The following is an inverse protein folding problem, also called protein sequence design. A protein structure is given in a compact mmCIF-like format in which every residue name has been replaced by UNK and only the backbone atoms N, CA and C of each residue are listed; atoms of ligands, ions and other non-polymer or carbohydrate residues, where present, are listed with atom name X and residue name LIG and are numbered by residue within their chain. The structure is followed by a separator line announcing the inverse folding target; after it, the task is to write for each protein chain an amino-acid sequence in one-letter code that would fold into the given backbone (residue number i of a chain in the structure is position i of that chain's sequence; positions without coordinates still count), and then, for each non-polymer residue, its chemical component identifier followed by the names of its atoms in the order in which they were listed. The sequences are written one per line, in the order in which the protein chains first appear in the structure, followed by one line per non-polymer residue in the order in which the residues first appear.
data_IF_365637951267
#
_entry.id   IF_365637951267
#
_cell.length_a   1.000
_cell.length_b   1.000
_cell.length_c   1.000
_cell.angle_alpha   90.00
_cell.angle_beta   90.00
_cell.angle_gamma   90.00
#
_symmetry.space_group_name_H-M   'P 1'
#
loop_
_entity.id
_entity.type
_entity.pdbx_description
1 polymer ?
#
# COMPACT_ATOMS: atom_id res chain seq x y z
N UNK A 1 7.82 18.22 20.59
CA UNK A 1 8.50 17.68 19.46
C UNK A 1 7.48 17.38 18.38
N UNK A 2 7.00 18.33 17.47
CA UNK A 2 6.23 18.00 16.56
C UNK A 2 6.97 17.18 15.49
N UNK A 3 6.48 15.78 15.22
CA UNK A 3 6.89 14.49 13.90
C UNK A 3 6.46 15.60 13.19
N UNK A 4 7.18 16.41 12.42
CA UNK A 4 6.41 16.68 11.15
C UNK A 4 6.69 15.67 10.05
N UNK A 5 5.15 15.10 9.84
CA UNK A 5 4.66 14.26 9.32
C UNK A 5 5.64 14.84 7.76
N UNK A 6 5.42 13.80 6.75
CA UNK A 6 6.22 14.39 5.29
C UNK A 6 4.93 14.82 4.32
N UNK A 7 5.22 15.71 3.98
CA UNK A 7 4.37 16.74 3.15
C UNK A 7 4.38 15.82 1.45
N UNK A 8 3.33 15.49 1.72
CA UNK A 8 3.01 14.38 0.00
C UNK A 8 1.93 15.48 -0.70
N UNK A 9 2.33 15.46 -1.69
CA UNK A 9 1.74 15.59 -3.34
C UNK A 9 0.40 14.99 -3.69
N UNK A 10 -0.30 14.84 -3.59
CA UNK A 10 -1.85 14.30 -4.19
C UNK A 10 -1.76 14.15 -5.46
N UNK A 11 -0.80 13.20 -6.14
CA UNK A 11 -1.11 13.23 -7.71
C UNK A 11 -2.50 12.61 -7.91
N UNK A 12 -2.61 12.70 -9.38
CA UNK A 12 -4.25 12.53 -10.21
C UNK A 12 -4.46 11.03 -9.63
N UNK A 13 -5.32 10.76 -9.26
CA UNK A 13 -5.81 9.83 -9.19
C UNK A 13 -6.01 8.74 -10.13
N UNK A 14 -6.02 8.55 -11.23
CA UNK A 14 -5.76 8.14 -12.17
C UNK A 14 -4.13 7.44 -12.38
N UNK A 15 -2.95 8.23 -12.33
CA UNK A 15 -1.74 8.17 -11.57
C UNK A 15 -1.92 7.32 -10.81
N UNK A 16 -2.29 7.35 -9.27
CA UNK A 16 -2.29 6.53 -8.46
C UNK A 16 -2.55 4.80 -8.88
N UNK A 17 -3.87 5.20 -9.56
CA UNK A 17 -4.58 3.78 -10.34
C UNK A 17 -3.43 2.77 -10.88
N UNK A 18 -2.99 3.77 -12.04
CA UNK A 18 -1.94 3.09 -12.63
C UNK A 18 -0.62 2.47 -12.17
N UNK A 19 -0.17 3.26 -11.39
CA UNK A 19 0.76 3.03 -10.11
C UNK A 19 0.39 1.70 -9.41
N UNK A 20 -0.88 1.27 -8.75
CA UNK A 20 -1.40 0.26 -8.11
C UNK A 20 -1.95 -0.99 -8.81
N UNK A 21 -1.88 -0.39 -10.00
CA UNK A 21 -2.32 -2.14 -11.08
C UNK A 21 -1.00 -2.57 -11.25
N UNK A 22 0.24 -1.88 -11.60
CA UNK A 22 0.99 -2.32 -11.78
C UNK A 22 1.62 -3.09 -10.55
N UNK A 23 1.67 -2.95 -9.10
CA UNK A 23 2.03 -3.12 -8.26
C UNK A 23 1.20 -4.95 -7.72
N UNK A 24 -0.03 -4.52 -7.82
CA UNK A 24 -0.75 -5.73 -7.29
C UNK A 24 -1.80 -6.15 -8.30
N UNK A 25 -1.92 -5.51 -9.76
CA UNK A 25 -2.91 -6.37 -10.88
C UNK A 25 -4.03 -6.94 -10.38
N UNK A 26 -4.64 -7.93 -10.24
CA UNK A 26 -5.78 -8.42 -10.18
C UNK A 26 -6.34 -8.89 -9.02
N UNK A 27 -4.98 -8.66 -7.84
CA UNK A 27 -5.19 -8.52 -6.45
C UNK A 27 -5.88 -7.08 -5.79
N UNK A 28 -5.72 -6.23 -6.46
CA UNK A 28 -5.90 -4.84 -6.22
C UNK A 28 -7.47 -5.21 -6.04
N UNK A 29 -7.83 -4.46 -4.86
CA UNK A 29 -9.47 -4.23 -4.68
C UNK A 29 -9.95 -2.83 -4.53
N UNK A 30 -9.28 -1.80 -3.96
CA UNK A 30 -9.88 -0.77 -3.66
C UNK A 30 -8.90 0.67 -3.29
N UNK A 31 -8.66 1.79 -3.34
CA UNK A 31 -7.82 2.62 -2.97
C UNK A 31 -9.21 3.46 -1.67
N UNK A 32 -8.34 4.00 -0.63
CA UNK A 32 -9.38 5.18 0.02
C UNK A 32 -8.00 6.35 0.17
N UNK A 33 -8.32 7.70 -0.54
CA UNK A 33 -7.42 9.06 -0.28
C UNK A 33 -7.88 9.69 0.76
N UNK A 34 -6.84 9.96 1.58
CA UNK A 34 -6.69 11.26 3.12
C UNK A 34 -6.68 12.31 2.51
N UNK A 35 -7.22 13.35 3.51
CA UNK A 35 -6.80 14.92 3.65
C UNK A 35 -5.84 15.04 3.35
N UNK A 36 -4.76 15.14 4.05
CA UNK A 36 -2.78 15.01 4.02
C UNK A 36 -2.37 14.80 3.05
N UNK A 37 -2.95 13.67 1.93
CA UNK A 37 -2.28 13.22 0.27
C UNK A 37 -1.76 11.96 0.33
N UNK A 38 -2.01 11.33 1.78
CA UNK A 38 -1.34 9.48 1.33
C UNK A 38 -3.05 8.95 1.16
N UNK A 39 -2.56 7.88 0.68
CA UNK A 39 -3.70 6.63 0.28
C UNK A 39 -3.63 5.42 1.09
N UNK A 40 -4.51 4.93 0.91
CA UNK A 40 -4.47 3.48 1.52
C UNK A 40 -5.03 2.76 0.48
N UNK A 41 -4.34 1.39 0.01
CA UNK A 41 -4.58 1.15 -0.97
C UNK A 41 -4.83 -0.63 0.07
N UNK A 42 -5.69 -1.41 -0.94
CA UNK A 42 -6.22 -2.40 -0.21
C UNK A 42 -6.71 -3.21 -1.07
N UNK A 43 -6.33 -4.63 -1.06
CA UNK A 43 -5.72 -6.07 -1.80
C UNK A 43 -5.65 -7.33 -1.40
N UNK A 44 -5.90 -8.35 -2.33
CA UNK A 44 -6.30 -9.83 -1.85
C UNK A 44 -5.62 -10.30 -1.24
N UNK A 45 -5.83 -11.28 -0.03
CA UNK A 45 -5.07 -12.32 0.42
C UNK A 45 -3.96 -13.37 -0.49
N UNK A 46 -4.65 -13.08 -1.90
CA UNK A 46 -3.77 -14.11 -2.57
C UNK A 46 -2.97 -13.41 -3.38
N UNK A 47 -2.71 -12.17 -2.94
CA UNK A 47 -1.19 -11.25 -3.24
C UNK A 47 0.10 -12.21 -2.26
N UNK A 48 -0.16 -12.72 -1.36
CA UNK A 48 1.12 -13.09 -0.60
C UNK A 48 0.50 -14.82 -1.04
N UNK A 49 1.93 -15.23 -1.24
CA UNK A 49 1.91 -16.51 -0.78
C UNK A 49 1.88 -17.02 0.45
N UNK A 50 1.23 -17.51 1.03
CA UNK A 50 0.72 -17.81 2.61
C UNK A 50 1.58 -19.67 2.90
N UNK A 51 2.19 -19.97 3.70
CA UNK A 51 2.68 -21.17 3.65
C UNK A 51 1.53 -22.14 4.65
N UNK A 52 1.17 -23.21 4.28
CA UNK A 52 0.56 -24.27 5.05
C UNK A 52 0.63 -23.90 6.94
N UNK A 53 0.04 -23.51 7.69
CA UNK A 53 -0.25 -23.42 8.95
C UNK A 53 0.21 -21.93 9.71
N UNK A 54 0.34 -21.25 8.45
CA UNK A 54 0.52 -19.50 8.47
C UNK A 54 -1.26 -19.00 7.97
N UNK A 55 -1.58 -17.78 8.55
CA UNK A 55 -3.07 -17.20 8.45
C UNK A 55 -2.67 -15.74 8.13
N UNK A 56 -1.06 -15.45 8.30
CA UNK A 56 -0.93 -13.86 8.14
C UNK A 56 0.23 -14.00 7.41
N UNK A 57 0.61 -12.90 6.59
CA UNK A 57 1.66 -12.84 6.19
C UNK A 57 3.25 -12.09 6.65
N UNK A 58 4.07 -13.15 6.69
CA UNK A 58 5.35 -12.52 7.41
C UNK A 58 5.63 -10.92 7.50
N UNK A 59 6.97 -10.64 8.27
CA UNK A 59 7.02 -9.36 8.01
C UNK A 59 8.36 -9.31 6.74
N UNK A 60 8.65 -10.32 5.73
CA UNK A 60 9.86 -10.42 4.86
C UNK A 60 8.48 -10.21 3.90
N UNK A 61 7.61 -10.77 3.82
CA UNK A 61 6.49 -11.09 2.60
C UNK A 61 6.23 -9.20 2.52
N UNK A 62 5.89 -8.91 3.70
CA UNK A 62 5.43 -7.10 3.82
C UNK A 62 6.98 -5.91 3.51
N UNK A 63 7.96 -6.61 3.71
CA UNK A 63 8.98 -5.52 3.71
C UNK A 63 9.50 -5.93 1.60
N UNK A 64 9.18 -7.18 1.43
CA UNK A 64 9.59 -7.39 0.17
C UNK A 64 8.14 -6.50 -1.22
N UNK A 65 7.36 -6.59 0.02
CA UNK A 65 6.16 -5.34 -1.18
C UNK A 65 6.50 -3.98 -0.95
N UNK A 66 7.00 -3.36 0.04
CA UNK A 66 7.71 -2.51 0.12
C UNK A 66 8.47 -1.83 -0.89
N UNK A 67 9.48 -2.93 -0.73
CA UNK A 67 10.75 -2.72 -1.73
C UNK A 67 10.01 -2.80 -3.66
N UNK A 68 8.99 -3.53 -3.90
CA UNK A 68 8.46 -3.65 -5.19
C UNK A 68 7.85 -1.87 -4.86
N UNK A 69 6.97 -1.68 -4.32
CA UNK A 69 6.40 -0.20 -4.54
C UNK A 69 7.55 0.92 -4.42
N UNK A 70 8.85 0.97 -4.08
CA UNK A 70 9.51 2.01 -3.97
C UNK A 70 10.52 1.42 -5.63
N UNK A 71 10.48 0.46 -5.84
CA UNK A 71 11.20 0.18 -7.27
C UNK A 71 10.82 0.50 -8.24
N UNK A 72 9.32 0.93 -8.29
CA UNK A 72 8.35 1.24 -9.53
C UNK A 72 8.40 2.46 -9.14
N UNK A 73 8.41 3.05 -7.72
CA UNK A 73 8.21 4.52 -7.74
C UNK A 73 9.04 4.89 -6.48
N UNK A 74 10.43 5.35 -6.84
CA UNK A 74 11.48 5.57 -5.88
C UNK A 74 11.26 6.82 -5.02
N UNK A 75 10.06 7.72 -5.16
CA UNK A 75 9.85 9.04 -4.64
C UNK A 75 7.99 8.69 -4.05
N UNK A 76 8.34 7.04 -3.63
CA UNK A 76 6.96 6.81 -2.78
C UNK A 76 7.32 6.77 -1.29
N UNK A 77 6.59 7.35 -0.32
CA UNK A 77 6.65 7.00 0.64
C UNK A 77 5.86 5.73 1.37
N UNK A 78 6.37 4.97 2.03
CA UNK A 78 5.54 3.88 2.65
C UNK A 78 5.68 4.24 4.24
N UNK A 79 4.25 3.80 4.73
CA UNK A 79 4.15 3.70 5.92
C UNK A 79 4.84 2.52 6.83
N UNK A 80 4.75 2.70 7.97
CA UNK A 80 5.44 1.74 8.79
C UNK A 80 4.00 0.25 9.42
N UNK A 81 2.93 1.07 9.44
CA UNK A 81 2.18 0.05 9.59
C UNK A 81 1.38 -0.45 8.39
N UNK A 82 1.03 -1.93 7.96
CA UNK A 82 0.27 -2.50 7.12
C UNK A 82 -0.66 -3.60 7.95
N UNK A 83 -0.97 -3.97 7.09
CA UNK A 83 -2.38 -4.92 8.30
C UNK A 83 -3.79 -5.63 7.76
N UNK A 84 -4.40 -5.93 8.10
CA UNK A 84 -5.61 -6.83 7.80
C UNK A 84 -7.32 -6.15 8.09
N UNK A 85 -8.11 -6.13 6.62
CA UNK A 85 -9.27 -6.00 7.74
C UNK A 85 -10.33 -6.85 7.34
N UNK A 86 -12.02 -6.79 7.60
CA UNK A 86 -12.83 -7.48 7.23
C UNK A 86 -13.10 -7.07 6.21
N UNK A 87 -13.12 -7.25 4.85
CA UNK A 87 -14.56 -6.78 3.67
C UNK A 87 -15.75 -7.48 3.70
N UNK A 88 -16.69 -7.22 2.46
CA UNK A 88 -18.04 -8.16 2.24
C UNK A 88 -17.60 -9.69 1.94
N UNK A 89 -16.47 -8.87 1.16
CA UNK A 89 -15.87 -10.22 0.19
C UNK A 89 -14.64 -11.12 0.99
N UNK A 90 -14.82 -11.17 2.43
CA UNK A 90 -13.62 -11.90 3.27
C UNK A 90 -12.29 -10.75 3.32
N UNK A 91 -11.40 -10.89 4.13
CA UNK A 91 -10.29 -10.56 4.78
C UNK A 91 -9.53 -9.93 3.37
N UNK A 92 -9.16 -8.54 3.62
CA UNK A 92 -8.48 -8.31 2.66
C UNK A 92 -7.27 -7.53 3.14
N UNK A 93 -6.16 -7.13 2.65
CA UNK A 93 -4.82 -6.87 3.02
C UNK A 93 -4.86 -4.88 2.67
N UNK A 94 -4.51 -4.57 3.94
CA UNK A 94 -3.83 -2.96 3.33
C UNK A 94 -2.36 -2.33 3.73
N UNK A 95 -1.97 -1.15 2.93
CA UNK A 95 -0.72 -0.47 2.86
C UNK A 95 -1.39 1.01 3.01
N UNK A 96 -0.80 1.46 3.73
CA UNK A 96 -0.88 3.11 3.60
C UNK A 96 0.95 3.63 2.89
N UNK A 97 0.79 4.81 1.95
CA UNK A 97 1.34 5.41 1.10
C UNK A 97 1.30 6.33 0.89
N UNK A 98 2.28 7.12 0.21
CA UNK A 98 2.60 8.97 0.08
C UNK A 98 3.51 9.12 -1.05
N UNK A 99 3.07 10.56 -1.54
CA UNK A 99 4.18 10.87 -2.77
C UNK A 99 4.92 11.57 -2.28
N UNK A 100 5.75 11.78 -2.02
CA UNK A 100 6.69 13.27 -1.31
C UNK A 100 5.96 14.20 -2.79
N UNK A 101 6.32 15.10 -2.15
CA UNK A 101 6.40 16.43 -2.46
C UNK A 101 7.46 17.21 -3.25
N UNK A 102 8.10 16.91 -2.75
CA UNK A 102 9.93 17.46 -3.43
C UNK A 102 10.89 16.05 -3.63
N UNK A 103 11.92 16.04 -4.29
CA UNK A 103 12.71 15.43 -4.34
C UNK A 103 13.90 15.84 -3.82
#
# INVERSE_FOLDING_TARGET
MSHDLPEFKPLRQEKVLAYLHRVFGEHYVKMDSFPDGHYRVYFKPGYFVIQPGKTEPSKSQWSTLKKRMKRIHPGVFIFKQTGTTSSKDGPVYYIDFGFFAYR
#
